data_IF_707525018988
#
_entry.id   IF_707525018988
#
_cell.length_a   1.000
_cell.length_b   1.000
_cell.length_c   1.000
_cell.angle_alpha   90.00
_cell.angle_beta   90.00
_cell.angle_gamma   90.00
#
_symmetry.space_group_name_H-M   'P 1'
#
loop_
_entity.id
_entity.type
_entity.pdbx_description
1 polymer ?
#
# COMPACT_ATOMS: atom_id res chain seq x y z
N UNK A 1 -68.38 54.54 -26.12
CA UNK A 1 -68.24 53.22 -26.19
C UNK A 1 -66.81 52.80 -25.98
N UNK A 2 -66.28 52.18 -25.64
CA UNK A 2 -64.83 51.58 -25.05
C UNK A 2 -64.65 50.28 -25.49
N UNK A 3 -64.01 49.44 -26.43
CA UNK A 3 -63.28 47.98 -26.42
C UNK A 3 -62.04 47.76 -25.22
N UNK A 4 -62.14 46.73 -24.55
CA UNK A 4 -60.89 46.55 -23.90
C UNK A 4 -59.92 45.57 -24.80
N UNK A 5 -58.97 46.08 -25.26
CA UNK A 5 -57.88 44.82 -25.76
C UNK A 5 -57.50 43.57 -25.06
N UNK A 6 -57.57 42.81 -25.55
CA UNK A 6 -57.57 41.29 -25.23
C UNK A 6 -55.95 41.09 -25.55
N UNK A 7 -54.82 41.13 -24.35
CA UNK A 7 -53.76 40.47 -24.62
C UNK A 7 -53.34 39.13 -24.40
N UNK A 8 -53.12 38.57 -25.67
CA UNK A 8 -52.42 37.19 -25.63
C UNK A 8 -50.68 37.38 -25.39
N UNK A 9 -50.76 36.29 -24.39
CA UNK A 9 -49.83 36.48 -23.88
C UNK A 9 -49.30 34.87 -24.69
N UNK A 10 -48.42 35.22 -25.12
CA UNK A 10 -47.62 33.65 -25.63
C UNK A 10 -46.76 32.95 -24.67
N UNK A 11 -46.85 32.12 -24.13
CA UNK A 11 -45.80 31.20 -23.51
C UNK A 11 -45.25 30.48 -24.07
N UNK A 12 -43.82 30.99 -24.43
CA UNK A 12 -42.90 29.99 -25.34
C UNK A 12 -42.21 29.29 -24.05
N UNK A 13 -42.48 27.90 -24.11
CA UNK A 13 -41.57 27.17 -23.32
C UNK A 13 -40.86 26.51 -23.68
N UNK A 14 -39.49 27.09 -23.59
CA UNK A 14 -38.58 26.64 -24.44
C UNK A 14 -37.66 25.39 -23.56
N UNK A 15 -37.78 24.29 -24.14
CA UNK A 15 -37.46 23.20 -22.97
C UNK A 15 -35.79 22.79 -23.53
N UNK A 16 -35.20 23.43 -22.79
CA UNK A 16 -33.43 23.20 -22.93
C UNK A 16 -33.25 21.46 -22.16
N UNK A 17 -33.30 20.72 -23.50
CA UNK A 17 -32.93 19.07 -23.38
C UNK A 17 -31.47 19.23 -23.26
N UNK A 18 -30.48 19.28 -22.04
CA UNK A 18 -29.52 19.23 -21.60
C UNK A 18 -29.04 17.94 -21.48
N UNK A 19 -28.53 17.49 -22.84
CA UNK A 19 -28.05 16.27 -23.05
C UNK A 19 -27.22 16.23 -21.83
N UNK A 20 -26.91 15.45 -21.04
CA UNK A 20 -25.94 15.23 -20.57
C UNK A 20 -24.82 14.17 -21.28
N UNK A 21 -24.16 14.84 -21.92
CA UNK A 21 -23.03 14.10 -22.30
C UNK A 21 -22.00 13.45 -21.86
N UNK A 22 -22.48 12.32 -20.62
CA UNK A 22 -21.34 11.69 -19.88
C UNK A 22 -20.49 11.44 -20.95
N UNK A 23 -19.20 12.19 -21.03
CA UNK A 23 -17.84 11.95 -21.05
C UNK A 23 -17.36 11.06 -20.27
N UNK A 24 -17.31 9.32 -20.54
CA UNK A 24 -16.72 8.34 -19.58
C UNK A 24 -15.31 9.18 -20.64
N UNK A 25 -14.21 9.65 -19.28
CA UNK A 25 -13.28 10.06 -19.08
C UNK A 25 -12.54 8.43 -19.57
N UNK A 26 -12.27 7.60 -20.52
CA UNK A 26 -11.45 6.26 -20.27
C UNK A 26 -10.23 6.83 -19.70
N UNK A 27 -9.84 6.50 -18.35
CA UNK A 27 -9.02 6.32 -17.30
C UNK A 27 -7.99 5.57 -17.81
N UNK A 28 -6.78 6.34 -18.47
CA UNK A 28 -5.71 5.87 -18.77
C UNK A 28 -5.00 4.82 -17.53
N UNK A 29 -5.40 3.55 -17.67
CA UNK A 29 -5.11 2.76 -17.03
C UNK A 29 -3.61 2.11 -16.77
N UNK A 30 -2.59 2.68 -17.40
CA UNK A 30 -1.73 2.79 -17.71
C UNK A 30 -0.67 2.97 -16.76
N UNK A 31 0.41 2.01 -15.97
CA UNK A 31 1.44 2.29 -15.06
C UNK A 31 2.01 3.42 -15.92
N UNK A 32 2.32 4.80 -14.97
CA UNK A 32 3.26 5.94 -15.08
C UNK A 32 4.88 5.39 -13.93
N UNK A 33 6.07 5.37 -14.54
CA UNK A 33 6.88 5.63 -14.10
C UNK A 33 7.25 6.34 -13.24
N UNK A 34 7.37 6.72 -11.66
CA UNK A 34 7.36 7.72 -10.82
C UNK A 34 9.16 8.06 -10.81
N UNK A 35 9.71 6.86 -10.77
CA UNK A 35 11.64 6.96 -10.82
C UNK A 35 11.50 6.38 -12.30
N UNK A 36 12.38 7.51 -12.50
CA UNK A 36 12.92 7.62 -14.40
C UNK A 36 14.24 6.85 -14.69
N UNK A 37 14.93 5.81 -13.41
CA UNK A 37 16.28 4.95 -13.77
C UNK A 37 17.12 6.06 -14.00
N UNK A 38 17.51 7.12 -14.05
CA UNK A 38 18.32 7.75 -14.29
C UNK A 38 18.90 8.90 -13.41
N UNK A 39 18.09 9.93 -13.00
CA UNK A 39 18.37 10.90 -11.81
C UNK A 39 17.23 11.21 -10.99
N UNK A 40 16.80 11.98 -10.37
CA UNK A 40 15.86 12.67 -9.25
C UNK A 40 15.28 13.84 -9.43
N UNK A 41 15.27 14.00 -11.16
CA UNK A 41 14.81 15.52 -11.60
C UNK A 41 13.20 15.41 -11.46
N UNK A 42 12.38 14.48 -10.93
CA UNK A 42 11.13 14.44 -10.59
C UNK A 42 10.73 14.41 -8.89
N UNK A 43 12.00 14.12 -8.48
CA UNK A 43 11.79 14.29 -7.19
C UNK A 43 12.32 15.70 -6.38
N UNK A 44 11.96 16.12 -5.13
CA UNK A 44 12.59 16.85 -4.20
C UNK A 44 13.37 15.72 -2.80
N UNK A 45 14.65 16.50 -2.22
CA UNK A 45 14.79 15.24 -1.42
C UNK A 45 14.99 16.27 -0.31
N UNK A 46 14.74 15.68 1.15
CA UNK A 46 14.94 16.53 2.27
C UNK A 46 15.89 15.86 3.49
N UNK A 47 17.14 16.05 3.88
CA UNK A 47 18.07 15.54 4.84
C UNK A 47 17.86 16.16 6.07
N UNK A 48 17.46 15.99 7.09
CA UNK A 48 18.05 16.48 8.49
C UNK A 48 19.55 16.64 8.88
N UNK A 49 19.93 17.36 10.24
CA UNK A 49 20.90 17.36 10.28
C UNK A 49 21.73 16.93 10.60
N UNK A 50 23.36 16.40 10.72
CA UNK A 50 24.15 14.94 10.51
C UNK A 50 24.14 14.74 12.09
N UNK A 51 24.11 15.88 13.04
CA UNK A 51 24.31 15.19 14.07
C UNK A 51 22.87 15.03 14.79
N UNK A 52 21.87 14.79 14.57
CA UNK A 52 20.44 14.44 15.16
C UNK A 52 21.08 12.53 15.02
N UNK A 53 20.78 11.89 16.41
CA UNK A 53 21.30 10.69 16.67
C UNK A 53 19.80 9.86 17.14
N UNK A 54 18.37 10.12 17.14
CA UNK A 54 17.44 9.81 17.74
C UNK A 54 16.39 10.01 17.38
N UNK A 55 14.83 9.90 17.77
CA UNK A 55 13.70 10.48 17.38
C UNK A 55 13.36 11.70 18.24
N UNK A 56 13.81 12.34 19.38
CA UNK A 56 13.57 13.61 19.41
C UNK A 56 14.80 14.59 19.29
N UNK A 57 14.11 15.55 19.12
CA UNK A 57 14.91 16.88 19.06
C UNK A 57 16.26 17.29 19.94
N UNK A 58 15.75 16.35 21.13
CA UNK A 58 17.38 16.49 21.95
C UNK A 58 18.06 15.45 21.79
N UNK A 59 17.81 14.55 20.94
CA UNK A 59 18.96 13.38 20.52
C UNK A 59 19.63 13.83 20.05
N UNK A 60 20.73 14.34 20.00
CA UNK A 60 21.97 15.44 19.22
C UNK A 60 23.03 15.00 19.67
N UNK A 61 24.27 15.04 19.43
CA UNK A 61 25.63 15.02 19.61
C UNK A 61 25.64 16.73 19.20
N UNK A 62 26.69 17.68 19.92
CA UNK A 62 27.09 18.68 20.01
C UNK A 62 26.00 19.68 20.20
N UNK A 63 26.35 20.95 19.80
CA UNK A 63 25.02 21.68 19.52
C UNK A 63 24.56 21.75 18.38
N UNK A 64 22.96 22.08 18.53
CA UNK A 64 22.37 22.64 17.40
C UNK A 64 22.49 22.84 15.94
N UNK A 65 22.69 21.98 14.58
CA UNK A 65 23.03 22.37 13.62
C UNK A 65 21.68 22.46 12.48
N UNK A 66 21.99 23.37 11.64
CA UNK A 66 20.59 23.57 10.62
C UNK A 66 20.42 22.04 9.81
N UNK A 67 19.50 21.75 9.29
CA UNK A 67 19.01 20.31 8.57
C UNK A 67 20.12 20.85 7.11
N UNK A 68 20.40 19.80 6.82
CA UNK A 68 21.19 19.82 5.28
C UNK A 68 20.17 20.30 4.19
N UNK A 69 18.89 20.12 4.56
CA UNK A 69 17.76 20.41 4.17
C UNK A 69 17.30 20.40 2.56
N UNK A 70 15.79 20.76 1.67
CA UNK A 70 15.65 20.76 0.71
C UNK A 70 16.53 20.50 -1.07
N UNK A 71 16.80 19.37 -1.51
CA UNK A 71 17.02 19.36 -2.54
C UNK A 71 18.83 19.67 -2.49
N UNK A 72 19.43 19.51 -1.37
CA UNK A 72 20.81 19.23 -0.94
C UNK A 72 21.40 17.94 -0.80
N UNK A 73 21.92 17.36 -1.14
CA UNK A 73 22.81 16.12 -0.69
C UNK A 73 24.13 16.34 -0.75
N UNK A 74 24.96 16.75 -0.34
CA UNK A 74 26.61 16.55 -0.61
C UNK A 74 26.84 15.00 -0.01
N UNK A 75 26.40 14.13 0.59
CA UNK A 75 26.65 12.73 1.15
C UNK A 75 26.33 12.01 0.23
N UNK A 76 25.74 12.20 -0.74
CA UNK A 76 25.06 10.66 -1.66
C UNK A 76 24.35 10.20 -1.08
N UNK A 77 23.04 10.39 -0.14
CA UNK A 77 22.35 9.80 0.80
C UNK A 77 21.47 8.63 -0.89
N UNK A 78 21.05 10.01 -1.43
CA UNK A 78 20.45 9.31 -2.64
C UNK A 78 21.14 9.16 -4.18
N UNK A 79 21.24 8.21 -4.40
CA UNK A 79 22.10 8.42 -5.82
C UNK A 79 21.51 6.98 -6.76
N UNK A 80 21.53 7.35 -8.11
CA UNK A 80 20.52 6.17 -9.19
C UNK A 80 22.19 6.03 -9.90
N UNK A 81 22.07 4.29 -10.13
CA UNK A 81 23.12 3.83 -11.22
C UNK A 81 22.50 2.65 -11.62
N UNK A 82 22.75 2.35 -12.82
CA UNK A 82 22.20 1.56 -13.78
C UNK A 82 20.78 1.51 -13.46
N UNK A 83 19.65 2.07 -12.94
CA UNK A 83 18.33 1.88 -13.29
C UNK A 83 17.87 1.71 -11.72
N UNK A 84 18.85 1.62 -10.90
CA UNK A 84 18.23 1.63 -9.34
C UNK A 84 18.60 2.58 -8.46
N UNK A 85 17.37 2.89 -8.00
CA UNK A 85 18.04 4.08 -6.46
C UNK A 85 18.37 3.79 -5.50
N UNK A 86 19.69 4.08 -5.20
CA UNK A 86 20.23 3.73 -3.68
C UNK A 86 20.02 4.83 -2.64
N UNK A 87 19.66 4.07 -1.44
CA UNK A 87 19.42 5.32 -0.49
C UNK A 87 19.83 4.66 0.96
N UNK A 88 21.11 5.36 1.04
CA UNK A 88 22.01 5.33 1.89
C UNK A 88 21.43 4.56 3.17
N UNK A 89 20.46 5.06 3.74
CA UNK A 89 20.32 5.36 4.64
C UNK A 89 21.15 6.04 6.30
N UNK A 90 22.12 6.51 5.72
CA UNK A 90 23.35 7.25 6.19
C UNK A 90 22.54 8.69 7.50
N UNK A 91 22.18 9.26 6.93
CA UNK A 91 21.07 10.70 7.58
C UNK A 91 20.00 10.18 7.23
N UNK A 92 19.33 10.71 7.71
CA UNK A 92 17.43 10.36 8.25
C UNK A 92 16.80 11.34 6.87
N UNK A 93 15.88 11.03 6.33
CA UNK A 93 15.15 12.06 5.01
C UNK A 93 14.47 11.31 4.48
N UNK A 94 14.22 12.32 3.11
CA UNK A 94 13.28 11.19 2.27
C UNK A 94 13.92 11.82 0.68
N UNK A 95 13.53 10.92 -0.17
CA UNK A 95 12.78 11.35 -1.66
C UNK A 95 11.57 11.88 -1.68
N UNK A 96 10.82 12.73 -2.41
CA UNK A 96 9.41 13.39 -1.96
C UNK A 96 9.04 13.81 -3.50
N UNK A 97 7.88 13.11 -4.01
CA UNK A 97 6.80 13.40 -5.07
C UNK A 97 6.44 14.88 -4.91
N UNK A 98 7.27 15.63 -6.41
CA UNK A 98 6.81 17.05 -6.31
C UNK A 98 5.25 17.00 -6.37
N UNK A 99 4.07 16.17 -7.44
CA UNK A 99 3.24 15.98 -7.69
C UNK A 99 2.11 15.19 -6.18
N UNK A 100 0.95 15.17 -5.54
CA UNK A 100 0.22 15.02 -4.70
C UNK A 100 -0.83 13.98 -5.85
N UNK A 101 -1.22 12.89 -4.80
CA UNK A 101 -1.84 11.50 -5.27
C UNK A 101 -3.00 11.20 -4.56
N UNK A 102 -3.93 11.14 -5.29
CA UNK A 102 -5.10 10.25 -4.95
C UNK A 102 -5.86 9.35 -5.71
N UNK A 103 -6.38 8.29 -5.05
CA UNK A 103 -7.63 7.36 -5.86
C UNK A 103 -6.17 6.66 -6.71
N UNK A 104 -5.05 5.81 -6.29
CA UNK A 104 -4.05 5.35 -7.33
C UNK A 104 -3.42 3.90 -6.72
N UNK A 105 -2.93 2.79 -7.33
CA UNK A 105 -2.62 2.24 -7.10
C UNK A 105 -0.94 2.17 -7.62
N UNK A 106 -0.22 2.09 -6.71
CA UNK A 106 1.29 2.55 -6.38
C UNK A 106 2.11 0.93 -6.60
N UNK A 107 3.35 0.89 -6.90
CA UNK A 107 3.87 -0.48 -6.87
C UNK A 107 5.54 0.17 -6.67
N UNK A 108 5.95 -0.48 -6.29
CA UNK A 108 7.85 -0.40 -5.85
C UNK A 108 8.25 -1.50 -5.18
N UNK A 109 9.64 -1.80 -5.96
CA UNK A 109 10.48 -3.12 -6.26
C UNK A 109 11.50 -2.46 -4.98
N UNK A 110 11.45 -3.13 -3.97
CA UNK A 110 12.63 -2.84 -2.88
C UNK A 110 13.83 -4.19 -2.34
N UNK A 111 14.81 -3.77 -2.12
CA UNK A 111 15.85 -4.79 -1.52
C UNK A 111 16.43 -4.03 -0.49
N UNK A 112 16.87 -5.20 0.73
CA UNK A 112 17.84 -4.34 1.52
C UNK A 112 19.28 -4.50 1.06
N UNK A 113 20.07 -3.29 1.48
CA UNK A 113 21.22 -3.64 1.67
C UNK A 113 22.47 -4.19 2.64
N UNK A 114 23.47 -4.32 2.72
CA UNK A 114 24.25 -4.33 4.11
C UNK A 114 24.57 -3.39 4.84
N UNK A 115 24.79 -1.84 4.51
CA UNK A 115 24.79 -1.29 5.52
C UNK A 115 23.75 -0.67 6.72
N UNK A 116 24.38 -0.36 7.62
CA UNK A 116 23.42 -0.15 8.65
C UNK A 116 24.41 1.15 9.42
N UNK A 117 23.45 2.08 10.07
CA UNK A 117 24.00 3.41 10.60
C UNK A 117 23.33 3.55 11.92
N UNK A 118 23.72 4.01 13.03
CA UNK A 118 23.47 4.65 14.13
C UNK A 118 22.01 5.32 14.04
N UNK A 119 21.00 5.72 14.64
CA UNK A 119 21.01 4.66 15.59
C UNK A 119 20.58 2.91 15.80
N UNK A 120 20.38 2.71 14.72
CA UNK A 120 19.82 1.05 14.05
C UNK A 120 20.43 0.57 13.37
N UNK A 121 21.98 0.35 14.18
CA UNK A 121 23.12 -0.31 13.26
C UNK A 121 22.99 -1.68 14.14
N UNK A 122 22.22 -1.81 15.28
CA UNK A 122 22.36 -2.70 15.77
C UNK A 122 21.10 -3.44 15.80
N UNK A 123 19.35 -3.09 14.90
CA UNK A 123 18.39 -3.65 15.01
C UNK A 123 17.98 -3.85 13.44
N UNK A 124 17.03 -4.08 13.56
CA UNK A 124 16.60 -4.66 11.86
C UNK A 124 16.54 -3.15 11.09
N UNK A 125 17.02 -3.65 9.45
CA UNK A 125 16.86 -2.13 8.57
C UNK A 125 15.55 -2.03 8.53
N UNK A 126 15.54 -0.74 8.84
CA UNK A 126 14.41 0.23 8.29
C UNK A 126 14.25 1.43 7.34
N UNK A 127 12.36 1.27 7.00
CA UNK A 127 12.48 2.39 6.77
C UNK A 127 11.12 2.50 6.14
N UNK A 128 10.55 3.50 5.43
CA UNK A 128 9.03 3.38 5.05
C UNK A 128 8.90 4.01 3.82
N UNK A 129 7.22 3.85 3.31
CA UNK A 129 7.09 4.58 2.16
C UNK A 129 5.72 5.28 2.77
N UNK A 130 5.85 6.32 2.86
CA UNK A 130 4.71 7.18 3.66
C UNK A 130 3.86 8.17 2.24
N UNK A 131 2.42 7.90 2.61
CA UNK A 131 1.41 8.30 1.68
C UNK A 131 0.84 9.59 2.13
N UNK A 132 -0.50 10.16 1.10
CA UNK A 132 -0.71 11.19 1.71
C UNK A 132 0.26 12.21 2.60
N UNK A 133 1.38 12.62 2.08
CA UNK A 133 2.54 13.39 2.65
C UNK A 133 1.50 14.97 2.80
N UNK A 134 1.73 15.39 3.61
CA UNK A 134 1.03 16.95 3.80
C UNK A 134 2.20 17.68 4.84
N UNK A 135 1.79 19.24 4.56
CA UNK A 135 2.54 20.40 5.61
C UNK A 135 4.57 20.49 4.79
N UNK A 136 5.27 20.56 6.00
CA UNK A 136 6.59 20.90 5.76
C UNK A 136 7.54 19.37 5.80
N UNK A 137 8.35 19.56 5.46
CA UNK A 137 9.37 18.09 5.08
C UNK A 137 9.62 17.60 6.51
N UNK A 138 10.09 19.00 7.50
CA UNK A 138 10.81 18.58 8.99
C UNK A 138 9.77 18.15 9.83
N UNK A 139 8.51 18.18 9.66
CA UNK A 139 7.35 17.59 10.32
C UNK A 139 7.69 16.57 11.36
N UNK A 140 7.77 15.48 10.92
CA UNK A 140 8.20 14.13 11.99
C UNK A 140 9.49 14.33 12.12
N UNK A 141 10.02 13.93 13.38
CA UNK A 141 11.20 13.84 13.54
C UNK A 141 12.63 14.44 12.86
N UNK A 142 11.97 15.48 12.39
CA UNK A 142 12.73 16.74 11.69
C UNK A 142 13.46 16.44 10.26
N UNK A 143 12.62 15.54 9.54
CA UNK A 143 12.94 14.51 8.53
C UNK A 143 11.69 14.06 7.90
N UNK A 144 10.80 14.09 8.06
CA UNK A 144 9.28 13.43 7.10
C UNK A 144 8.23 14.91 7.12
N UNK A 145 7.24 14.50 6.40
CA UNK A 145 6.18 15.01 6.49
C UNK A 145 5.06 14.58 6.78
N UNK A 146 4.05 15.25 7.26
CA UNK A 146 3.41 14.76 8.04
C UNK A 146 2.64 13.55 7.37
N UNK A 147 2.26 12.34 7.67
CA UNK A 147 1.72 11.37 6.59
C UNK A 147 0.63 9.98 7.00
N UNK A 148 0.73 9.25 6.63
CA UNK A 148 0.81 7.86 6.99
C UNK A 148 1.93 7.05 6.50
N UNK A 149 1.75 5.81 7.17
CA UNK A 149 3.25 4.64 6.34
C UNK A 149 2.96 3.66 6.36
N UNK A 150 3.30 2.73 5.27
CA UNK A 150 3.40 1.54 4.58
C UNK A 150 5.22 1.53 5.66
N UNK A 151 5.16 0.53 6.30
CA UNK A 151 6.58 -0.14 7.04
C UNK A 151 6.83 -0.73 6.02
N UNK A 152 8.23 -0.63 5.65
CA UNK A 152 9.11 -1.77 4.88
C UNK A 152 10.26 -2.26 6.24
N UNK A 153 10.31 -1.94 6.92
CA UNK A 153 11.29 -2.73 7.93
C UNK A 153 11.50 -4.06 7.83
N UNK A 154 13.00 -4.49 7.99
CA UNK A 154 13.02 -5.91 7.76
C UNK A 154 12.25 -6.87 8.67
N UNK A 155 11.19 -7.61 7.92
CA UNK A 155 10.73 -9.27 8.18
C UNK A 155 9.13 -8.20 8.66
N UNK A 156 9.31 -6.75 9.04
CA UNK A 156 7.48 -6.34 8.98
C UNK A 156 7.15 -5.34 7.80
N UNK A 157 7.78 -6.21 6.53
CA UNK A 157 7.10 -4.98 5.63
C UNK A 157 5.35 -5.14 5.28
N UNK A 158 4.83 -3.69 5.34
CA UNK A 158 3.21 -3.78 5.29
C UNK A 158 2.52 -3.70 6.86
N UNK A 159 3.11 -3.15 7.76
CA UNK A 159 2.90 -2.67 9.05
C UNK A 159 2.43 -1.19 8.34
N UNK A 160 1.23 -0.73 9.29
CA UNK A 160 1.14 0.38 9.14
C UNK A 160 1.62 1.38 10.90
N UNK A 161 2.07 2.30 10.00
CA UNK A 161 2.73 3.59 11.80
C UNK A 161 1.77 4.70 10.73
N UNK A 162 1.52 5.70 11.71
CA UNK A 162 0.80 6.71 12.04
C UNK A 162 2.32 8.10 11.65
N UNK A 163 2.86 8.45 11.37
CA UNK A 163 3.55 9.58 10.84
C UNK A 163 3.09 10.78 11.20
N UNK A 164 2.32 11.60 12.00
CA UNK A 164 2.07 12.35 12.77
C UNK A 164 0.62 12.96 12.78
N UNK A 165 0.26 12.44 13.42
CA UNK A 165 -1.40 12.67 14.01
C UNK A 165 -2.59 12.12 13.16
N UNK A 166 -2.35 11.21 12.34
CA UNK A 166 -3.56 10.86 12.11
C UNK A 166 -4.32 9.73 12.47
N UNK A 167 -5.38 8.96 12.15
CA UNK A 167 -5.87 7.85 12.66
C UNK A 167 -6.76 7.24 11.74
N UNK A 168 -7.28 6.05 11.86
CA UNK A 168 -7.73 5.30 10.89
C UNK A 168 -8.41 4.53 11.41
N UNK A 169 -9.28 3.48 10.80
CA UNK A 169 -9.68 2.43 11.54
C UNK A 169 -9.53 1.00 10.68
N UNK A 170 -9.17 -0.06 11.62
CA UNK A 170 -8.57 -1.29 11.37
C UNK A 170 -9.62 -2.64 11.75
N UNK A 171 -9.63 -3.78 10.91
CA UNK A 171 -9.82 -4.90 11.40
C UNK A 171 -8.74 -5.30 12.39
N UNK A 172 -8.87 -5.69 13.42
CA UNK A 172 -7.09 -6.02 14.30
C UNK A 172 -7.89 -7.13 15.42
N UNK A 173 -6.91 -8.02 15.49
CA UNK A 173 -7.13 -9.03 16.65
C UNK A 173 -5.96 -8.38 17.87
N UNK A 174 -6.51 -9.29 18.76
CA UNK A 174 -5.58 -8.04 19.88
C UNK A 174 -4.15 -8.99 20.19
N UNK A 175 -3.39 -7.79 21.04
CA UNK A 175 -2.12 -7.81 20.74
C UNK A 175 -1.39 -8.67 20.40
N UNK A 176 -0.82 -9.40 19.54
CA UNK A 176 -0.04 -10.56 19.36
C UNK A 176 1.49 -9.75 19.57
N UNK A 177 2.37 -10.84 19.90
CA UNK A 177 4.24 -10.50 19.84
C UNK A 177 4.50 -10.93 18.58
N UNK A 178 5.59 -9.46 18.14
CA UNK A 178 5.76 -9.36 16.99
C UNK A 178 7.92 -10.01 17.26
N UNK A 179 7.95 -10.02 16.34
CA UNK A 179 9.51 -10.53 16.08
C UNK A 179 10.42 -10.25 16.45
N UNK A 180 9.82 -9.10 16.99
CA UNK A 180 11.28 -8.14 17.92
C UNK A 180 10.96 -8.00 19.41
N UNK A 181 10.12 -9.06 20.13
CA UNK A 181 9.60 -8.96 21.31
C UNK A 181 8.82 -7.85 21.37
N UNK A 182 8.04 -6.81 21.16
CA UNK A 182 7.23 -6.01 20.70
C UNK A 182 5.68 -6.58 20.58
N UNK A 183 5.05 -5.79 21.43
CA UNK A 183 3.31 -6.39 21.34
C UNK A 183 2.63 -5.27 20.64
N UNK A 184 1.82 -5.15 19.65
CA UNK A 184 0.49 -4.58 18.58
C UNK A 184 -0.12 -5.45 18.12
N UNK A 185 -1.37 -4.62 17.67
CA UNK A 185 -2.85 -5.16 17.30
C UNK A 185 -2.26 -5.62 15.82
N UNK A 186 -2.97 -6.66 15.39
CA UNK A 186 -2.07 -7.20 13.82
C UNK A 186 -3.67 -7.49 13.62
N UNK A 187 -3.62 -7.31 11.95
CA UNK A 187 -4.96 -6.92 11.03
C UNK A 187 -4.78 -8.55 10.87
N UNK A 188 -6.65 -8.45 11.19
CA UNK A 188 -7.03 -9.73 11.22
C UNK A 188 -8.86 -9.14 10.83
N UNK A 189 -8.86 -9.25 8.94
CA UNK A 189 -10.20 -9.41 8.40
C UNK A 189 -11.46 -9.74 8.79
N UNK A 190 -11.47 -10.77 9.57
CA UNK A 190 -12.75 -11.80 10.46
C UNK A 190 -13.21 -10.82 11.61
N UNK A 191 -12.58 -9.85 11.84
CA UNK A 191 -12.34 -8.92 13.32
C UNK A 191 -13.04 -7.12 12.92
N UNK A 192 -14.55 -7.24 14.18
CA UNK A 192 -14.78 -5.50 13.68
C UNK A 192 -13.77 -4.44 13.48
N UNK A 193 -14.40 -3.66 12.53
CA UNK A 193 -13.64 -2.15 12.78
C UNK A 193 -13.42 -1.38 14.10
N UNK A 194 -12.38 -1.31 14.50
CA UNK A 194 -12.17 -0.08 15.54
C UNK A 194 -11.08 0.95 14.86
N UNK A 195 -11.42 1.87 15.24
CA UNK A 195 -10.22 2.95 15.58
C UNK A 195 -9.05 2.82 16.09
N UNK A 196 -8.11 3.20 15.74
CA UNK A 196 -6.86 2.91 15.91
C UNK A 196 -5.63 4.05 15.70
N UNK A 197 -5.02 4.73 16.90
CA UNK A 197 -3.99 5.79 16.21
C UNK A 197 -2.43 5.36 16.45
N UNK A 198 -2.13 3.94 16.26
CA UNK A 198 -0.83 3.64 16.30
C UNK A 198 -0.67 3.08 15.07
N UNK A 199 0.55 2.11 15.64
CA UNK A 199 0.71 0.64 14.85
C UNK A 199 -0.39 -0.14 14.73
N UNK A 200 -0.30 -0.95 13.54
CA UNK A 200 -1.43 -2.12 13.45
C UNK A 200 0.15 -2.82 12.56
N UNK A 201 0.04 -4.59 12.90
CA UNK A 201 0.89 -5.27 12.43
C UNK A 201 -0.25 -5.80 11.52
N UNK A 202 1.14 -6.02 10.41
CA UNK A 202 0.43 -6.90 9.28
C UNK A 202 -0.01 -8.25 9.24
N UNK A 203 -0.96 -8.59 8.96
CA UNK A 203 -1.19 -10.55 8.70
C UNK A 203 -0.77 -11.50 8.77
N UNK A 204 0.50 -11.24 8.46
CA UNK A 204 1.70 -12.35 7.86
C UNK A 204 2.62 -11.82 7.00
N UNK A 205 4.22 -12.24 6.78
CA UNK A 205 5.04 -12.13 6.47
C UNK A 205 5.40 -12.47 4.49
N UNK A 206 5.68 -12.18 4.16
CA UNK A 206 5.41 -12.62 2.55
C UNK A 206 6.47 -12.07 1.75
N UNK A 207 7.68 -11.78 2.72
CA UNK A 207 8.54 -10.68 2.13
C UNK A 207 9.58 -11.84 1.63
N UNK A 208 10.34 -11.49 0.41
CA UNK A 208 11.53 -12.26 -0.17
C UNK A 208 12.55 -12.22 0.67
N UNK A 209 13.02 -13.66 0.80
CA UNK A 209 14.24 -13.46 1.59
C UNK A 209 15.25 -12.71 1.18
N UNK A 210 15.96 -12.40 2.39
CA UNK A 210 17.23 -11.12 2.74
C UNK A 210 18.20 -11.50 1.11
N UNK A 211 18.43 -10.14 0.53
CA UNK A 211 18.99 -10.34 -0.61
C UNK A 211 18.37 -10.46 -1.96
N UNK A 212 16.80 -10.44 -1.45
CA UNK A 212 16.09 -10.69 -2.96
C UNK A 212 14.63 -9.48 -3.46
N UNK A 213 14.71 -9.43 -4.45
CA UNK A 213 13.99 -7.98 -4.44
C UNK A 213 12.53 -8.17 -3.92
N UNK A 214 11.35 -7.60 -3.10
CA UNK A 214 10.29 -7.72 -2.56
C UNK A 214 9.47 -6.88 -3.63
N UNK A 215 8.36 -7.36 -3.68
CA UNK A 215 7.31 -6.26 -4.79
C UNK A 215 6.71 -5.83 -3.39
N UNK A 216 6.59 -4.14 -3.41
CA UNK A 216 5.21 -4.07 -2.65
C UNK A 216 4.26 -3.09 -3.21
N UNK A 217 3.14 -3.11 -3.01
CA UNK A 217 2.20 -2.18 -3.71
C UNK A 217 0.96 -1.39 -2.86
N UNK A 218 -0.04 -0.61 -3.11
CA UNK A 218 -0.68 0.23 -2.07
C UNK A 218 -1.81 0.53 -3.00
N UNK A 219 -2.67 0.24 -2.62
CA UNK A 219 -4.08 0.49 -3.18
C UNK A 219 -4.55 1.92 -2.39
N UNK A 220 -4.56 3.20 -2.84
CA UNK A 220 -5.35 4.26 -1.96
C UNK A 220 -6.92 4.79 -2.91
N UNK A 221 -7.70 4.52 -2.27
CA UNK A 221 -9.02 5.11 -2.78
C UNK A 221 -9.73 6.06 -1.77
N UNK A 222 -10.09 6.88 -1.68
CA UNK A 222 -10.25 7.57 -1.23
C UNK A 222 -9.68 7.77 0.05
N UNK A 223 -10.72 7.69 1.12
CA UNK A 223 -9.66 7.69 2.55
C UNK A 223 -9.44 6.24 3.14
N UNK A 224 -9.35 5.38 2.08
CA UNK A 224 -8.85 3.79 2.75
C UNK A 224 -7.40 3.81 1.66
N UNK A 225 -6.93 2.59 2.48
CA UNK A 225 -5.53 1.84 1.99
C UNK A 225 -5.47 0.63 2.29
N UNK A 226 -4.92 -0.29 1.02
CA UNK A 226 -4.88 -1.50 1.31
C UNK A 226 -3.01 -1.63 0.60
N UNK A 227 -2.71 -2.40 1.81
CA UNK A 227 -1.06 -3.02 1.42
C UNK A 227 -1.01 -4.16 0.90
N UNK A 228 -0.01 -4.37 0.38
CA UNK A 228 0.01 -5.85 -0.81
C UNK A 228 1.21 -5.95 -0.52
N UNK A 229 1.87 -7.25 -0.23
CA UNK A 229 3.09 -7.84 -0.38
C UNK A 229 3.44 -9.08 -1.20
N UNK A 230 4.18 -9.51 -1.99
CA UNK A 230 4.26 -10.05 -3.23
C UNK A 230 3.20 -10.70 -3.62
N UNK A 231 2.47 -9.76 -3.98
CA UNK A 231 0.88 -10.33 -4.28
C UNK A 231 0.02 -10.78 -3.56
N UNK A 232 0.14 -10.91 -2.29
CA UNK A 232 -0.44 -10.79 -1.00
C UNK A 232 -1.42 -9.50 -0.46
N UNK A 233 -2.39 -9.67 -0.16
CA UNK A 233 -2.71 -8.44 0.62
C UNK A 233 -2.50 -8.69 2.38
N UNK A 234 -1.90 -7.78 2.52
CA UNK A 234 -1.05 -8.07 4.19
C UNK A 234 -1.85 -6.95 5.49
N UNK A 235 -2.18 -5.77 4.71
CA UNK A 235 -3.22 -4.97 5.89
C UNK A 235 -3.91 -3.89 5.23
N UNK A 236 -4.78 -3.24 5.70
CA UNK A 236 -6.13 -2.70 5.04
C UNK A 236 -6.36 -1.50 6.32
N UNK A 237 -6.82 -0.09 5.87
CA UNK A 237 -6.57 1.13 6.44
C UNK A 237 -8.02 1.76 5.89
N UNK A 238 -9.17 1.87 6.94
CA UNK A 238 -10.66 2.51 6.77
C UNK A 238 -10.73 3.97 7.36
N UNK A 239 -11.37 5.00 7.01
CA UNK A 239 -11.25 6.03 7.20
C UNK A 239 -10.23 6.69 7.99
N UNK A 240 -9.16 7.13 7.16
CA UNK A 240 -7.91 7.84 7.59
C UNK A 240 -8.35 9.20 7.78
N UNK A 241 -8.25 9.66 8.82
CA UNK A 241 -8.85 10.66 9.08
C UNK A 241 -7.64 11.77 10.44
N UNK A 242 -7.44 13.01 9.93
CA UNK A 242 -6.71 14.10 10.88
C UNK A 242 -7.73 14.82 11.88
N UNK A 243 -7.47 14.02 12.73
CA UNK A 243 -8.10 14.97 14.19
C UNK A 243 -8.18 16.42 14.11
N UNK A 244 -6.66 17.04 13.95
CA UNK A 244 -6.45 18.69 13.99
C UNK A 244 -7.09 19.21 12.83
N UNK A 245 -7.02 18.75 11.88
CA UNK A 245 -8.48 19.58 10.86
C UNK A 245 -9.80 18.63 10.53
N UNK A 246 -10.51 17.97 11.44
CA UNK A 246 -11.47 17.57 11.13
C UNK A 246 -11.38 17.04 9.67
N UNK A 247 -10.80 16.46 9.25
CA UNK A 247 -10.61 16.19 7.75
C UNK A 247 -10.39 14.62 7.30
N UNK A 248 -11.06 13.77 6.29
CA UNK A 248 -10.60 12.67 5.77
C UNK A 248 -9.12 13.03 5.13
N UNK A 249 -8.23 12.20 4.70
CA UNK A 249 -7.18 12.41 4.05
C UNK A 249 -7.14 11.34 3.14
N UNK A 250 -7.42 12.27 2.03
CA UNK A 250 -8.04 11.51 0.82
C UNK A 250 -6.58 11.09 -0.38
N UNK A 251 -5.60 12.22 -0.11
CA UNK A 251 -4.45 13.07 -1.05
C UNK A 251 -3.24 13.21 -0.19
N UNK A 252 -2.41 13.22 -1.09
CA UNK A 252 -0.68 14.14 -0.38
C UNK A 252 -0.09 13.39 -1.10
N UNK A 253 1.32 13.72 -1.48
CA UNK A 253 2.76 13.47 -1.46
C UNK A 253 2.91 11.57 -1.35
N UNK A 254 4.10 11.43 -1.69
CA UNK A 254 4.50 10.43 -1.20
C UNK A 254 6.16 10.89 -0.98
N UNK A 255 6.05 9.72 -0.01
CA UNK A 255 7.71 10.23 0.21
C UNK A 255 8.05 8.71 0.46
N UNK A 256 9.54 8.56 -0.12
CA UNK A 256 10.32 6.96 0.54
C UNK A 256 11.64 7.30 1.33
N UNK A 257 11.69 7.12 2.38
CA UNK A 257 12.44 7.47 3.72
C UNK A 257 13.71 6.96 3.23
N UNK A 258 15.04 7.86 4.04
CA UNK A 258 16.32 7.22 4.57
C UNK A 258 16.56 7.33 6.30
N UNK A 259 16.36 5.51 6.64
CA UNK A 259 15.88 5.70 8.31
C UNK A 259 17.47 4.81 8.99
N UNK A 260 18.50 4.79 8.72
CA UNK A 260 19.96 4.36 8.92
C UNK A 260 20.07 2.88 8.75
N UNK A 261 19.55 3.00 7.33
CA UNK A 261 19.88 1.13 6.74
C UNK A 261 19.90 1.30 5.17
N UNK A 262 20.90 0.48 4.63
CA UNK A 262 20.94 0.79 2.76
C UNK A 262 19.54 0.02 2.68
N UNK A 263 19.14 0.93 1.40
CA UNK A 263 18.38 -0.06 0.66
C UNK A 263 17.79 0.23 -1.05
N UNK A 264 17.57 -0.22 -1.30
CA UNK A 264 17.39 -0.07 -3.58
C UNK A 264 15.77 -0.28 -3.77
N UNK A 265 15.69 0.77 -4.50
CA UNK A 265 14.52 0.29 -5.49
C UNK A 265 15.13 0.25 -6.57
N UNK A 266 14.31 -0.54 -7.51
CA UNK A 266 14.43 -0.56 -8.99
C UNK A 266 13.06 -0.24 -9.72
N UNK A 267 11.81 -0.12 -9.06
CA UNK A 267 10.99 -0.01 -9.56
C UNK A 267 10.18 1.02 -9.16
N UNK A 268 9.22 2.56 -8.91
CA UNK A 268 9.00 2.84 -8.26
C UNK A 268 7.58 3.17 -9.24
N UNK A 269 6.56 3.21 -9.64
CA UNK A 269 4.84 3.27 -10.54
C UNK A 269 4.11 3.46 -10.06
N UNK A 270 3.18 4.45 -10.74
CA UNK A 270 1.71 4.92 -10.15
C UNK A 270 0.80 4.43 -11.28
N UNK A 271 -0.23 4.25 -10.87
CA UNK A 271 -1.63 4.28 -12.14
C UNK A 271 -2.92 4.90 -11.55
N UNK A 272 -4.06 5.28 -11.69
CA UNK A 272 -5.03 5.84 -11.34
C UNK A 272 -5.93 4.61 -11.34
N UNK A 273 -6.59 4.65 -10.36
CA UNK A 273 -7.30 3.23 -10.12
C UNK A 273 -9.05 3.78 -10.85
N UNK A 274 -9.74 2.65 -11.60
CA UNK A 274 -11.12 2.54 -12.14
C UNK A 274 -12.03 2.40 -11.08
N UNK A 275 -13.21 3.17 -11.07
CA UNK A 275 -14.45 2.91 -9.93
C UNK A 275 -15.04 2.12 -10.50
N UNK A 276 -15.25 1.99 -12.04
CA UNK A 276 -16.10 1.27 -12.82
C UNK A 276 -15.63 -0.67 -12.16
N UNK A 277 -17.00 -0.65 -11.70
CA UNK A 277 -17.50 -2.04 -10.79
C UNK A 277 -17.32 -3.49 -11.62
N UNK A 278 -16.82 -4.05 -12.20
CA UNK A 278 -17.00 -5.07 -12.63
C UNK A 278 -17.97 -6.29 -11.96
N UNK A 279 -18.54 -7.08 -12.63
CA UNK A 279 -19.66 -8.61 -11.52
C UNK A 279 -18.96 -9.59 -12.38
N UNK A 280 -17.48 -10.42 -11.97
CA UNK A 280 -17.21 -11.37 -11.94
C UNK A 280 -18.11 -12.19 -11.35
N UNK A 281 -18.25 -13.86 -11.64
CA UNK A 281 -18.28 -14.95 -11.29
C UNK A 281 -17.11 -15.95 -11.40
N UNK A 282 -16.96 -16.30 -9.75
CA UNK A 282 -15.49 -16.70 -10.01
C UNK A 282 -16.29 -17.70 -9.47
N UNK A 283 -15.87 -19.22 -9.96
CA UNK A 283 -15.95 -20.54 -9.31
C UNK A 283 -14.59 -21.55 -9.12
N UNK A 284 -14.33 -21.89 -7.98
CA UNK A 284 -13.40 -23.29 -8.17
C UNK A 284 -14.18 -24.17 -8.19
N UNK A 285 -13.14 -25.21 -8.56
CA UNK A 285 -13.72 -26.55 -8.74
C UNK A 285 -13.88 -27.52 -7.30
N UNK A 286 -13.36 -26.83 -6.18
CA UNK A 286 -13.34 -27.46 -5.03
C UNK A 286 -13.94 -26.14 -3.91
N UNK A 287 -14.50 -26.50 -3.27
CA UNK A 287 -14.28 -25.15 -2.09
C UNK A 287 -13.85 -25.04 -1.15
N UNK A 288 -12.99 -26.88 -0.68
CA UNK A 288 -11.88 -26.84 0.57
C UNK A 288 -10.84 -28.07 -0.30
N UNK A 289 -9.62 -27.29 0.18
CA UNK A 289 -8.25 -28.41 -0.19
C UNK A 289 -8.05 -28.84 0.83
N UNK A 290 -7.04 -29.79 0.71
CA UNK A 290 -6.10 -30.31 2.24
C UNK A 290 -4.56 -30.15 1.25
N UNK A 291 -4.28 -28.95 2.22
CA UNK A 291 -2.78 -28.60 1.38
C UNK A 291 -1.53 -29.62 2.57
N UNK A 292 -0.65 -30.08 2.16
CA UNK A 292 0.40 -30.88 2.41
C UNK A 292 1.69 -30.34 2.23
N UNK A 293 2.70 -30.60 3.15
CA UNK A 293 4.32 -30.10 2.33
C UNK A 293 4.72 -30.84 1.70
N UNK A 294 4.39 -32.26 1.46
CA UNK A 294 4.96 -33.41 0.28
C UNK A 294 4.14 -33.29 -1.02
N UNK A 295 3.07 -32.34 -0.94
CA UNK A 295 2.08 -32.66 -2.44
C UNK A 295 1.74 -30.97 -2.64
N UNK A 296 1.76 -30.74 -4.11
CA UNK A 296 1.15 -29.75 -4.42
C UNK A 296 -0.23 -29.80 -5.03
N UNK A 297 -1.12 -28.96 -4.10
CA UNK A 297 -2.36 -28.65 -4.55
C UNK A 297 -2.88 -27.80 -6.27
N UNK A 298 -3.35 -28.50 -6.73
CA UNK A 298 -3.85 -27.45 -7.81
C UNK A 298 -5.26 -27.04 -7.77
N UNK A 299 -5.28 -25.29 -7.00
CA UNK A 299 -6.85 -24.44 -7.04
C UNK A 299 -6.81 -24.09 -8.86
N UNK A 300 -7.66 -24.59 -9.12
CA UNK A 300 -8.71 -24.09 -10.24
C UNK A 300 -9.71 -23.59 -10.35
N UNK A 301 -9.48 -22.09 -10.54
CA UNK A 301 -10.95 -20.93 -10.42
C UNK A 301 -10.84 -20.41 -12.21
N UNK A 302 -12.45 -20.53 -12.17
CA UNK A 302 -12.68 -20.16 -13.54
C UNK A 302 -13.83 -19.03 -13.43
N UNK A 303 -13.63 -18.11 -14.58
CA UNK A 303 -14.52 -16.91 -14.12
C UNK A 303 -15.74 -16.66 -15.46
N UNK A 304 -16.75 -17.06 -15.07
CA UNK A 304 -17.82 -17.22 -15.49
C UNK A 304 -18.87 -16.04 -15.76
N UNK A 305 -18.24 -15.01 -15.30
CA UNK A 305 -18.79 -13.58 -15.09
C UNK A 305 -18.12 -12.92 -16.20
N UNK A 306 -18.02 -11.18 -15.59
CA UNK A 306 -17.30 -10.17 -16.47
C UNK A 306 -15.83 -10.15 -16.69
N UNK A 307 -15.21 -9.71 -17.28
CA UNK A 307 -13.92 -9.21 -17.19
C UNK A 307 -13.41 -8.83 -15.87
N UNK A 308 -12.85 -9.33 -15.17
CA UNK A 308 -11.99 -8.46 -13.86
C UNK A 308 -10.56 -8.30 -13.54
N UNK A 309 -10.18 -7.29 -13.39
CA UNK A 309 -8.65 -7.47 -12.78
C UNK A 309 -8.73 -8.11 -11.04
N UNK A 310 -7.77 -8.73 -11.27
CA UNK A 310 -7.01 -9.14 -10.26
C UNK A 310 -5.36 -8.54 -9.84
N UNK A 311 -5.54 -8.31 -8.33
CA UNK A 311 -4.25 -7.30 -7.98
C UNK A 311 -3.20 -7.76 -6.83
N UNK A 312 -4.00 -9.02 -6.43
CA UNK A 312 -3.94 -9.92 -5.15
C UNK A 312 -4.77 -11.08 -4.42
N UNK A 313 -4.06 -11.72 -3.73
CA UNK A 313 -5.08 -13.00 -3.30
C UNK A 313 -5.16 -12.40 -1.49
N UNK A 314 -5.72 -12.58 -0.95
CA UNK A 314 -5.68 -12.78 0.90
C UNK A 314 -5.91 -13.88 1.74
N UNK A 315 -5.40 -14.24 2.40
CA UNK A 315 -5.47 -15.18 3.61
C UNK A 315 -5.11 -14.85 4.89
N UNK A 316 -6.36 -15.59 5.10
CA UNK A 316 -7.55 -15.65 6.62
C UNK A 316 -7.56 -16.25 7.40
N UNK A 317 -6.81 -16.27 8.33
CA UNK A 317 -6.93 -17.12 9.52
C UNK A 317 -5.37 -17.19 10.32
N UNK A 318 -5.19 -18.82 11.00
CA UNK A 318 -3.92 -18.98 11.36
C UNK A 318 -2.67 -19.06 10.73
N UNK A 319 -1.58 -18.74 11.13
CA UNK A 319 -0.37 -19.03 10.06
C UNK A 319 -0.25 -19.31 8.84
N UNK A 320 -0.99 -18.23 8.35
CA UNK A 320 -1.05 -17.79 6.45
C UNK A 320 0.27 -17.94 6.10
N UNK A 321 1.23 -17.36 6.87
CA UNK A 321 2.73 -16.99 6.18
C UNK A 321 3.15 -18.42 5.90
N UNK A 322 2.18 -19.68 6.82
CA UNK A 322 3.12 -21.49 5.80
C UNK A 322 1.96 -21.91 5.17
N UNK A 323 1.17 -21.47 4.58
CA UNK A 323 0.67 -21.39 2.98
C UNK A 323 1.64 -20.89 2.03
N UNK A 324 1.69 -21.50 0.90
CA UNK A 324 2.30 -21.15 -0.03
C UNK A 324 1.35 -21.46 -1.57
N UNK A 325 1.47 -19.96 -2.13
CA UNK A 325 0.74 -20.37 -3.05
C UNK A 325 1.70 -19.48 -4.24
N UNK A 326 1.53 -19.96 -5.46
CA UNK A 326 2.19 -19.78 -6.64
C UNK A 326 1.52 -18.85 -7.18
N UNK A 327 1.34 -17.53 -7.35
CA UNK A 327 0.62 -16.69 -7.71
C UNK A 327 1.29 -16.32 -8.94
N UNK A 328 0.18 -16.27 -10.32
CA UNK A 328 1.05 -15.19 -11.69
C UNK A 328 1.04 -14.19 -11.23
N UNK A 329 1.91 -13.47 -12.02
CA UNK A 329 2.22 -12.39 -12.40
C UNK A 329 0.97 -11.08 -12.00
N UNK A 330 1.20 -10.38 -10.97
CA UNK A 330 0.23 -9.29 -10.62
C UNK A 330 0.28 -7.89 -11.38
N UNK A 331 -1.17 -7.45 -12.17
CA UNK A 331 -2.35 -7.32 -11.66
C UNK A 331 -2.53 -8.21 -13.17
N UNK A 332 -3.42 -9.15 -12.84
CA UNK A 332 -3.89 -10.07 -14.47
C UNK A 332 -5.12 -10.00 -14.47
N UNK A 333 -5.90 -9.93 -16.03
CA UNK A 333 -7.16 -9.84 -16.22
C UNK A 333 -7.50 -11.29 -16.51
N UNK A 334 -8.47 -11.49 -15.52
CA UNK A 334 -9.72 -12.63 -15.76
C UNK A 334 -10.92 -12.12 -16.52
N UNK A 335 -10.61 -12.91 -17.85
CA UNK A 335 -11.87 -12.67 -19.35
C UNK A 335 -12.66 -13.96 -18.64
N UNK A 336 -14.16 -13.92 -18.82
CA UNK A 336 -15.39 -14.42 -19.05
C UNK A 336 -14.54 -15.87 -19.65
N UNK A 337 -14.57 -16.85 -18.86
CA UNK A 337 -14.44 -18.47 -19.64
C UNK A 337 -12.86 -18.44 -19.32
N UNK A 338 -12.10 -17.47 -18.69
CA UNK A 338 -11.04 -18.12 -18.65
C UNK A 338 -10.77 -18.79 -17.04
N UNK A 339 -9.78 -19.45 -17.10
CA UNK A 339 -9.56 -20.44 -16.03
C UNK A 339 -8.06 -20.24 -15.69
N UNK A 340 -7.60 -20.10 -13.97
CA UNK A 340 -6.39 -20.36 -13.52
C UNK A 340 -6.00 -21.13 -12.87
N UNK A 341 -4.71 -21.64 -12.65
CA UNK A 341 -4.38 -22.97 -11.68
C UNK A 341 -3.55 -22.18 -10.96
N UNK A 342 -3.57 -22.34 -9.35
CA UNK A 342 -2.77 -22.19 -8.64
C UNK A 342 -2.05 -23.24 -7.84
N UNK A 343 -0.86 -23.39 -8.36
CA UNK A 343 -0.37 -24.59 -7.55
C UNK A 343 -0.14 -24.08 -5.72
N UNK A 344 -0.52 -24.81 -5.08
CA UNK A 344 -0.50 -24.42 -3.65
C UNK A 344 -0.05 -25.61 -2.57
N UNK A 345 0.38 -25.24 -1.56
CA UNK A 345 1.03 -26.69 -0.51
C UNK A 345 1.47 -25.85 0.51
N UNK A 346 2.11 -26.19 1.70
CA UNK A 346 2.68 -25.96 3.01
C UNK A 346 3.68 -25.82 3.30
N UNK A 347 4.33 -25.14 4.31
CA UNK A 347 5.59 -25.40 4.72
C UNK A 347 5.81 -26.49 5.83
N UNK A 348 7.49 -27.07 5.78
CA UNK A 348 7.07 -28.02 6.37
C UNK A 348 6.87 -27.75 7.90
N UNK A 349 6.48 -28.43 8.91
CA UNK A 349 6.11 -28.04 10.37
C UNK A 349 5.08 -26.99 10.43
N UNK A 350 4.01 -26.98 9.84
CA UNK A 350 2.78 -26.28 9.89
C UNK A 350 2.19 -26.88 10.33
N UNK A 351 1.40 -26.53 11.34
CA UNK A 351 0.21 -26.99 12.64
C UNK A 351 -1.27 -27.42 11.79
N UNK A 352 -1.08 -29.09 11.71
CA UNK A 352 -2.21 -29.39 10.93
C UNK A 352 -3.80 -28.91 11.62
N UNK A 353 -4.56 -28.90 10.72
CA UNK A 353 -5.98 -28.89 11.25
C UNK A 353 -6.64 -27.10 11.36
N UNK A 354 -5.33 -26.14 11.08
CA UNK A 354 -5.84 -25.04 10.68
C UNK A 354 -6.46 -24.69 9.38
N UNK A 355 -7.50 -23.66 9.42
CA UNK A 355 -8.55 -23.58 8.48
C UNK A 355 -7.91 -22.13 7.98
N UNK A 356 -7.51 -22.13 6.68
CA UNK A 356 -7.07 -20.82 6.20
C UNK A 356 -7.94 -20.26 5.27
N UNK A 357 -8.68 -19.50 4.76
CA UNK A 357 -9.44 -18.91 3.99
C UNK A 357 -8.35 -17.99 2.92
N UNK A 358 -8.71 -18.00 1.48
CA UNK A 358 -8.38 -17.75 0.48
C UNK A 358 -9.55 -16.65 -0.53
N UNK A 359 -8.98 -15.77 -0.63
CA UNK A 359 -9.88 -14.80 -1.49
C UNK A 359 -9.41 -13.84 -2.55
N UNK A 360 -9.87 -13.41 -3.50
CA UNK A 360 -9.53 -12.33 -4.66
C UNK A 360 -9.55 -11.30 -4.64
N UNK A 361 -8.51 -10.09 -4.58
CA UNK A 361 -8.61 -8.44 -4.43
C UNK A 361 -8.73 -8.61 -6.01
N UNK A 362 -9.61 -6.92 -5.89
CA UNK A 362 -9.37 -6.38 -6.63
C UNK A 362 -9.23 -5.05 -6.71
N UNK A 363 -8.75 -3.48 -7.34
CA UNK A 363 -8.68 -2.04 -7.14
C UNK A 363 -9.76 -2.11 -5.74
N UNK A 364 -10.80 -2.17 -6.28
CA UNK A 364 -11.81 -2.20 -5.71
C UNK A 364 -12.45 -3.11 -4.50
N UNK A 365 -11.23 -3.49 -3.65
CA UNK A 365 -11.93 -4.73 -2.69
C UNK A 365 -12.12 -5.81 -3.00
N UNK A 366 -12.31 -6.83 -2.15
CA UNK A 366 -12.36 -8.50 -2.29
C UNK A 366 -13.44 -8.64 -3.61
N UNK A 367 -13.19 -9.95 -4.21
CA UNK A 367 -13.83 -10.22 -5.16
C UNK A 367 -15.31 -10.80 -4.00
N UNK A 368 -16.25 -10.53 -4.43
CA UNK A 368 -17.64 -10.87 -4.15
C UNK A 368 -18.21 -11.73 -4.10
N UNK A 369 -18.66 -12.97 -2.64
CA UNK A 369 -19.10 -14.60 -3.09
C UNK A 369 -17.82 -15.24 -3.37
N UNK A 370 -16.70 -14.78 -3.42
CA UNK A 370 -15.63 -15.68 -3.38
C UNK A 370 -14.67 -16.07 -2.55
N UNK A 371 -14.73 -17.25 -1.94
CA UNK A 371 -13.71 -17.95 -1.26
C UNK A 371 -13.22 -19.19 -1.04
N UNK A 372 -12.75 -19.70 -0.82
CA UNK A 372 -12.38 -21.26 -0.66
C UNK A 372 -11.56 -21.51 0.98
N UNK A 373 -11.32 -23.06 1.28
CA UNK A 373 -11.06 -23.11 2.45
C UNK A 373 -9.40 -23.93 2.05
N UNK A 374 -8.37 -23.78 2.89
CA UNK A 374 -7.69 -24.13 2.52
C UNK A 374 -6.81 -24.74 4.17
N UNK A 375 -7.13 -26.32 3.87
CA UNK A 375 -6.70 -26.73 4.98
C UNK A 375 -6.31 -27.32 5.17
N UNK A 376 -4.79 -27.37 6.46
CA UNK A 376 -3.21 -27.58 6.20
C UNK A 376 -3.37 -29.13 7.16
N UNK A 377 -2.64 -29.88 6.41
CA UNK A 377 -2.39 -31.32 6.76
C UNK A 377 -1.03 -31.80 7.02
#
# INVERSE_FOLDING_TARGET
>A
MRFPFLRIVVLLLVTCVMSFFSFGQKTNNTWKSLFNGRDLSNWDTWLRATNMTGYSDDEMIGPPQPPIGLNNDPLNVFTVKDGILRISGEIWGAITTKEEYGNYHLRFVTKWGDKKYFPKDTLPRDAGVLFHCTGNFDYAFKCWMRSMEMQIQEGEIGDFFNVGGGVAEFQVKEKVKTIYNETADQYDPSQPLVRHPGRVWRSGNFESPKGEWTTSEMVARHADAVFIVNGFVVNRLFNIFRKDLNEQVTRGKLQFQSESAEHFYKKIEIRPISFVQSRPVLVANQKEYTLSALQNQQIEITNKGEAVEIIAAELIGKEIDSVVIKLPPMPMVLKKGSKIVLPATIKQGTTPGNVVTFRLETVLGPVSDFQINLITK
#
